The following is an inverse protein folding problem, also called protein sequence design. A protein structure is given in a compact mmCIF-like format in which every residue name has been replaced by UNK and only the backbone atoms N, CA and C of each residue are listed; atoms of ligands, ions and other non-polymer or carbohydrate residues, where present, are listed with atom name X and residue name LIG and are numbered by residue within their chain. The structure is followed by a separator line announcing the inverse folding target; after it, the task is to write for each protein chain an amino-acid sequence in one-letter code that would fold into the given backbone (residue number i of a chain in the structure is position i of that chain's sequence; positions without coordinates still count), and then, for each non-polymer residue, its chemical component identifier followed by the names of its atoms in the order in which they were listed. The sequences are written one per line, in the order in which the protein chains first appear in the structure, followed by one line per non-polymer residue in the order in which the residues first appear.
data_IF_247609177203
#
_entry.id   IF_247609177203
#
_cell.length_a   1.000
_cell.length_b   1.000
_cell.length_c   1.000
_cell.angle_alpha   90.00
_cell.angle_beta   90.00
_cell.angle_gamma   90.00
#
_symmetry.space_group_name_H-M   'P 1'
#
loop_
_entity.id
_entity.type
_entity.pdbx_description
1 polymer ?
#
# COMPACT_ATOMS: atom_id res chain seq x y z
N UNK A 1 -16.51 19.12 -1.66
CA UNK A 1 -15.97 19.22 -0.36
C UNK A 1 -17.19 17.67 -0.16
N UNK A 2 -16.15 17.03 0.86
CA UNK A 2 -16.96 15.81 1.22
C UNK A 2 -17.62 16.08 2.51
N UNK A 3 -18.91 15.40 2.64
CA UNK A 3 -19.65 15.90 3.56
C UNK A 3 -19.08 14.94 4.72
N UNK A 4 -18.46 15.47 5.86
CA UNK A 4 -17.94 14.99 6.97
C UNK A 4 -19.59 14.81 8.26
N UNK A 5 -19.34 13.79 9.15
CA UNK A 5 -20.28 12.71 10.07
C UNK A 5 -20.04 13.17 11.27
N UNK A 6 -20.58 13.94 12.35
CA UNK A 6 -19.61 14.21 13.19
C UNK A 6 -20.38 12.86 14.41
N UNK A 7 -19.55 12.16 14.50
CA UNK A 7 -19.83 11.34 15.94
C UNK A 7 -19.11 11.12 17.10
N UNK A 8 -19.15 10.75 18.14
CA UNK A 8 -19.07 10.68 19.72
C UNK A 8 -18.23 9.40 19.58
N UNK A 9 -17.31 9.51 20.20
CA UNK A 9 -16.19 8.39 20.69
C UNK A 9 -15.73 8.29 22.28
N UNK A 10 -15.75 7.03 22.39
CA UNK A 10 -15.11 7.02 24.03
C UNK A 10 -14.09 6.00 23.86
N UNK A 11 -13.18 7.16 24.36
CA UNK A 11 -11.90 6.93 23.90
C UNK A 11 -11.15 6.95 25.12
N UNK A 12 -9.63 5.59 25.25
CA UNK A 12 -8.66 6.42 26.71
C UNK A 12 -8.15 7.63 26.53
N UNK A 13 -8.31 8.88 27.64
CA UNK A 13 -7.46 10.06 27.55
C UNK A 13 -6.38 9.70 27.47
N UNK A 14 -5.25 8.91 27.66
CA UNK A 14 -3.59 9.08 27.44
C UNK A 14 -4.01 8.86 26.28
N UNK A 15 -4.25 7.80 25.62
CA UNK A 15 -4.10 7.50 24.20
C UNK A 15 -4.21 8.80 22.99
N UNK A 16 -5.39 9.44 23.83
CA UNK A 16 -6.03 10.66 22.89
C UNK A 16 -4.94 11.82 22.95
N UNK A 17 -4.37 11.88 24.05
CA UNK A 17 -3.22 13.21 24.81
C UNK A 17 -1.93 12.18 23.37
N UNK A 18 -1.50 11.20 23.97
CA UNK A 18 -0.18 10.83 22.75
C UNK A 18 -0.60 10.58 21.46
N UNK A 19 -1.56 10.65 21.10
CA UNK A 19 -1.88 10.85 19.48
C UNK A 19 -2.15 12.00 19.13
N UNK A 20 -2.52 12.94 19.69
CA UNK A 20 -2.61 14.83 19.24
C UNK A 20 -1.41 15.67 19.41
N UNK A 21 -0.02 15.20 20.52
CA UNK A 21 0.77 15.45 20.59
C UNK A 21 1.75 15.40 19.15
N UNK A 22 1.93 14.11 18.98
CA UNK A 22 2.17 12.99 17.65
C UNK A 22 1.57 14.36 16.56
N UNK A 23 0.72 14.57 16.21
CA UNK A 23 -0.46 14.53 14.95
C UNK A 23 -0.22 16.32 14.97
N UNK A 24 0.04 16.71 16.08
CA UNK A 24 0.76 18.16 16.31
C UNK A 24 1.63 18.77 15.13
N UNK A 25 2.89 17.89 15.79
CA UNK A 25 4.15 17.82 14.54
C UNK A 25 3.87 17.71 13.19
N UNK A 26 2.76 16.87 13.08
CA UNK A 26 2.60 16.72 11.61
C UNK A 26 1.62 17.75 10.60
N UNK A 27 0.60 18.47 11.21
CA UNK A 27 -0.04 19.69 11.14
C UNK A 27 -1.29 18.70 10.40
N UNK A 28 -1.48 17.56 11.65
CA UNK A 28 -2.73 17.08 10.97
C UNK A 28 -3.73 16.76 12.12
N UNK A 29 -4.93 16.70 11.97
CA UNK A 29 -5.86 16.32 13.42
C UNK A 29 -6.41 15.31 13.40
N UNK A 30 -6.46 15.36 14.67
CA UNK A 30 -7.06 13.50 15.39
C UNK A 30 -8.11 13.03 14.65
N UNK A 31 -9.52 14.32 14.07
CA UNK A 31 -10.24 13.68 13.03
C UNK A 31 -9.68 13.05 11.57
N UNK A 32 -8.67 13.48 11.20
CA UNK A 32 -8.14 12.97 9.92
C UNK A 32 -7.40 11.57 10.06
N UNK A 33 -6.62 10.99 11.49
CA UNK A 33 -6.35 10.23 11.86
C UNK A 33 -7.30 9.16 12.07
N UNK A 34 -8.36 9.35 12.58
CA UNK A 34 -9.51 8.73 13.22
C UNK A 34 -10.42 8.27 11.47
N UNK A 35 -10.51 8.91 10.60
CA UNK A 35 -11.17 8.81 8.75
C UNK A 35 -10.06 7.60 8.24
N UNK A 36 -8.56 7.87 8.85
CA UNK A 36 -7.65 6.77 7.69
C UNK A 36 -8.10 5.89 8.39
N UNK A 37 -8.40 5.63 9.76
CA UNK A 37 -8.37 4.40 10.53
C UNK A 37 -9.98 3.98 10.11
N UNK A 38 -10.75 4.81 9.99
CA UNK A 38 -11.76 4.11 9.16
C UNK A 38 -12.05 3.66 8.24
N UNK A 39 -11.21 4.46 6.85
CA UNK A 39 -10.46 4.03 5.64
C UNK A 39 -10.40 2.78 5.45
N UNK A 40 -9.27 2.44 6.64
CA UNK A 40 -8.47 1.25 6.34
C UNK A 40 -9.34 -0.03 6.87
N UNK A 41 -10.56 0.31 7.73
CA UNK A 41 -11.16 -1.24 8.27
C UNK A 41 -12.26 -0.81 7.07
N UNK A 42 -12.72 0.05 6.09
CA UNK A 42 -13.28 -0.60 4.49
C UNK A 42 -12.13 -0.85 3.80
N UNK A 43 -12.07 -2.32 3.92
CA UNK A 43 -11.17 -2.99 3.51
C UNK A 43 -11.12 -3.19 1.95
N UNK A 44 -12.61 -2.96 0.98
CA UNK A 44 -13.12 -3.00 0.08
C UNK A 44 -12.68 -1.81 -0.59
N UNK A 45 -12.44 -0.83 -0.05
CA UNK A 45 -12.67 0.51 -0.65
C UNK A 45 -11.04 0.86 -0.49
N UNK A 46 -10.10 0.35 0.60
CA UNK A 46 -8.93 0.61 0.25
C UNK A 46 -8.35 -1.10 -0.81
N UNK A 47 -8.71 -1.68 -1.46
CA UNK A 47 -8.65 -3.35 -2.44
C UNK A 47 -8.64 -2.03 -3.79
N UNK A 48 -10.05 -1.13 -3.50
CA UNK A 48 -9.81 -0.59 -4.44
C UNK A 48 -9.33 1.03 -5.14
N UNK A 49 -9.05 1.26 -4.24
CA UNK A 49 -8.00 2.35 -4.38
C UNK A 49 -6.21 1.51 -4.89
N UNK A 50 -6.53 0.50 -3.87
CA UNK A 50 -5.46 -0.16 -4.64
C UNK A 50 -5.09 -0.56 -5.92
N UNK A 51 -5.82 -1.07 -6.47
CA UNK A 51 -6.33 -1.48 -7.65
C UNK A 51 -5.85 -0.60 -9.06
N UNK A 52 -6.57 0.64 -8.40
CA UNK A 52 -6.64 1.83 -9.26
C UNK A 52 -5.45 2.31 -9.47
N UNK A 53 -4.32 2.56 -8.18
CA UNK A 53 -3.01 3.00 -8.19
C UNK A 53 -2.10 1.66 -9.00
N UNK A 54 -2.22 1.10 -8.85
CA UNK A 54 -1.74 -0.15 -9.70
C UNK A 54 -2.31 -0.81 -11.22
N UNK A 55 -2.97 0.05 -11.86
CA UNK A 55 -3.69 0.17 -12.77
C UNK A 55 -4.38 -1.13 -13.12
N UNK A 56 -4.80 -1.55 -12.07
CA UNK A 56 -5.45 -3.09 -11.84
C UNK A 56 -7.05 -3.04 -12.04
N UNK A 57 -7.50 -4.10 -12.44
CA UNK A 57 -8.98 -4.76 -12.90
C UNK A 57 -9.81 -4.63 -11.26
N UNK A 58 -10.74 -3.87 -10.67
CA UNK A 58 -11.93 -4.11 -9.78
C UNK A 58 -12.30 -5.10 -10.01
N UNK A 59 -11.75 -6.61 -9.58
CA UNK A 59 -12.48 -8.03 -9.47
C UNK A 59 -12.51 -8.64 -8.40
N UNK A 60 -13.07 -9.88 -8.45
CA UNK A 60 -12.67 -10.69 -7.49
C UNK A 60 -12.10 -12.04 -8.35
N UNK A 61 -11.45 -12.70 -8.34
CA UNK A 61 -10.60 -13.55 -9.08
C UNK A 61 -10.97 -14.76 -8.73
N UNK A 62 -11.10 -15.84 -9.28
CA UNK A 62 -11.65 -17.57 -8.70
C UNK A 62 -10.03 -17.61 -8.88
N UNK A 63 -9.70 -19.12 -7.76
CA UNK A 63 -8.41 -19.86 -8.17
C UNK A 63 -7.85 -20.13 -9.13
N UNK A 64 -8.47 -21.00 -9.96
CA UNK A 64 -8.72 -20.71 -11.35
C UNK A 64 -8.15 -19.87 -12.54
N UNK A 65 -9.06 -18.94 -12.23
CA UNK A 65 -8.26 -17.51 -13.05
C UNK A 65 -6.75 -17.15 -12.74
N UNK A 66 -6.54 -17.28 -11.19
CA UNK A 66 -5.37 -16.84 -10.92
C UNK A 66 -4.33 -17.31 -11.22
N UNK A 67 -4.36 -18.54 -11.36
CA UNK A 67 -3.24 -20.01 -11.80
C UNK A 67 -3.37 -19.70 -13.53
N UNK A 68 -4.30 -19.36 -14.25
CA UNK A 68 -4.29 -19.05 -15.80
C UNK A 68 -3.76 -18.27 -15.98
N UNK A 69 -3.85 -16.43 -15.49
CA UNK A 69 -3.48 -15.35 -15.37
C UNK A 69 -2.32 -15.47 -15.12
N UNK A 70 -1.35 -16.25 -14.14
CA UNK A 70 0.02 -15.88 -13.66
C UNK A 70 0.96 -15.98 -14.84
N UNK A 71 1.50 -14.69 -14.64
CA UNK A 71 2.81 -14.53 -15.26
C UNK A 71 4.08 -15.78 -15.31
N UNK A 72 4.52 -16.72 -16.29
CA UNK A 72 6.20 -17.28 -16.54
C UNK A 72 6.48 -16.44 -15.32
N UNK A 73 6.96 -16.51 -14.61
CA UNK A 73 7.96 -15.26 -13.91
C UNK A 73 9.40 -15.32 -15.05
N UNK A 74 10.08 -14.15 -15.01
CA UNK A 74 11.46 -14.06 -15.11
C UNK A 74 12.24 -15.15 -15.00
N UNK A 75 13.08 -16.19 -15.78
CA UNK A 75 13.97 -16.98 -15.88
C UNK A 75 15.57 -16.50 -14.76
N UNK A 76 15.76 -16.56 -13.68
CA UNK A 76 16.61 -16.30 -12.71
C UNK A 76 17.76 -16.33 -13.27
N UNK A 77 17.99 -17.52 -14.19
CA UNK A 77 18.94 -17.75 -14.42
C UNK A 77 19.67 -16.68 -15.78
N UNK A 78 18.74 -16.30 -16.68
CA UNK A 78 18.15 -15.34 -17.59
C UNK A 78 19.35 -13.85 -16.90
N UNK A 79 18.75 -13.58 -16.18
CA UNK A 79 18.73 -12.10 -15.28
C UNK A 79 20.42 -12.22 -14.32
N UNK A 80 20.56 -13.26 -13.86
CA UNK A 80 21.82 -13.88 -12.87
C UNK A 80 22.63 -13.60 -14.13
N UNK A 81 22.75 -14.20 -14.94
CA UNK A 81 23.72 -14.02 -16.65
C UNK A 81 24.27 -13.15 -16.78
N UNK A 82 23.03 -12.08 -17.11
CA UNK A 82 23.27 -10.35 -17.56
C UNK A 82 23.81 -9.56 -16.28
N UNK A 83 23.57 -10.02 -15.19
CA UNK A 83 24.67 -9.17 -14.26
C UNK A 83 25.56 -9.64 -13.88
N UNK A 84 25.82 -10.75 -14.34
CA UNK A 84 27.60 -11.08 -13.87
C UNK A 84 28.56 -10.66 -15.49
N UNK A 85 27.77 -10.93 -16.73
CA UNK A 85 28.48 -9.98 -17.61
C UNK A 85 28.72 -8.61 -17.54
N UNK A 86 27.52 -7.78 -17.20
CA UNK A 86 27.42 -5.92 -16.92
C UNK A 86 28.55 -5.97 -15.83
N UNK A 87 28.42 -6.87 -15.26
CA UNK A 87 30.10 -6.75 -13.91
C UNK A 87 31.53 -6.95 -14.24
N UNK A 88 31.72 -8.83 -14.96
CA UNK A 88 32.76 -8.31 -15.84
C UNK A 88 32.97 -7.45 -16.31
N UNK A 89 32.34 -6.67 -17.75
CA UNK A 89 32.62 -5.81 -18.43
C UNK A 89 32.68 -4.32 -17.86
N UNK A 90 32.55 -4.57 -16.50
CA UNK A 90 32.83 -3.25 -15.53
C UNK A 90 34.06 -3.59 -14.76
N UNK A 91 34.64 -4.82 -14.73
CA UNK A 91 35.67 -5.11 -13.78
C UNK A 91 36.94 -5.57 -15.42
N UNK A 92 36.76 -5.75 -16.32
CA UNK A 92 37.70 -6.00 -17.22
C UNK A 92 38.16 -4.90 -17.81
N UNK A 93 37.66 -3.38 -17.75
CA UNK A 93 38.20 -2.29 -18.05
C UNK A 93 38.60 -1.71 -19.56
N UNK A 94 37.67 -2.61 -20.19
CA UNK A 94 37.70 -2.04 -21.63
C UNK A 94 36.18 -1.79 -21.62
#
# INVERSE_FOLDING_TARGET
MVKKVKVTLSLREDLVKRAKSRLALESRSLSDLVEEFLAAYDTLELLDQLCESLGLEKRFYTSSEVKAGRPLGLKAEDVVRELRDERAERISGY
#
